data_IF_993970929009
#
_entry.id   IF_993970929009
#
_cell.length_a   1.000
_cell.length_b   1.000
_cell.length_c   1.000
_cell.angle_alpha   90.00
_cell.angle_beta   90.00
_cell.angle_gamma   90.00
#
_symmetry.space_group_name_H-M   'P 1'
#
loop_
_entity.id
_entity.type
_entity.pdbx_description
1 polymer ?
#
# COMPACT_ATOMS: atom_id res chain seq x y z
N UNK A 1 7.49 -13.59 3.25
CA UNK A 1 8.15 -12.41 2.03
C UNK A 1 6.85 -12.82 0.72
N UNK A 2 6.37 -11.78 0.81
CA UNK A 2 5.25 -11.04 -0.23
C UNK A 2 5.77 -11.04 -1.61
N UNK A 3 5.52 -11.89 -2.36
CA UNK A 3 6.05 -11.77 -3.61
C UNK A 3 6.07 -10.12 -4.09
N UNK A 4 7.03 -10.01 -4.37
CA UNK A 4 7.53 -8.46 -5.21
C UNK A 4 6.15 -8.36 -6.28
N UNK A 5 5.94 -9.42 -6.89
CA UNK A 5 4.66 -9.64 -7.62
C UNK A 5 3.72 -9.21 -7.26
N UNK A 6 2.99 -9.37 -5.67
CA UNK A 6 2.13 -9.13 -5.30
C UNK A 6 2.14 -7.30 -5.05
N UNK A 7 2.79 -6.79 -4.88
CA UNK A 7 3.13 -5.49 -4.38
C UNK A 7 3.51 -4.61 -5.86
N UNK A 8 3.42 -4.92 -6.80
CA UNK A 8 3.28 -4.51 -8.56
C UNK A 8 2.10 -4.88 -8.76
N UNK A 9 1.82 -5.88 -9.05
CA UNK A 9 0.02 -6.24 -10.04
C UNK A 9 -0.73 -5.76 -9.04
N UNK A 10 -1.11 -6.19 -8.12
CA UNK A 10 -2.42 -5.86 -7.24
C UNK A 10 -2.35 -4.09 -7.40
N UNK A 11 -1.41 -3.50 -7.17
CA UNK A 11 -1.43 -1.94 -7.02
C UNK A 11 -1.82 -1.44 -8.43
N UNK A 12 -0.98 -1.70 -9.43
CA UNK A 12 -1.50 -1.73 -10.81
C UNK A 12 -2.94 -2.01 -11.51
N UNK A 13 -3.31 -3.34 -11.02
CA UNK A 13 -4.95 -3.72 -11.04
C UNK A 13 -5.68 -2.84 -10.33
N UNK A 14 -5.71 -2.64 -9.54
CA UNK A 14 -6.23 -1.77 -8.39
C UNK A 14 -6.53 -0.09 -9.46
N UNK A 15 -5.87 0.40 -9.39
CA UNK A 15 -5.06 1.67 -10.67
C UNK A 15 -6.15 1.47 -11.86
N UNK A 16 -5.80 0.06 -12.74
CA UNK A 16 -6.51 0.14 -13.98
C UNK A 16 -7.92 0.10 -13.90
N UNK A 17 -8.70 -0.61 -12.74
CA UNK A 17 -9.89 -0.67 -12.98
C UNK A 17 -10.75 0.17 -12.33
N UNK A 18 -10.19 1.30 -11.27
CA UNK A 18 -10.22 2.64 -11.06
C UNK A 18 -9.98 3.74 -12.06
N UNK A 19 -9.20 3.44 -12.69
CA UNK A 19 -8.34 4.41 -13.72
C UNK A 19 -9.56 5.60 -14.27
N UNK A 20 -10.42 5.37 -14.95
CA UNK A 20 -11.43 5.85 -15.50
C UNK A 20 -12.65 6.73 -14.29
N UNK A 21 -12.62 6.10 -13.05
CA UNK A 21 -13.03 7.11 -11.93
C UNK A 21 -12.55 7.81 -11.26
N UNK A 22 -11.19 7.82 -11.17
CA UNK A 22 -10.27 8.57 -10.47
C UNK A 22 -9.61 9.30 -11.55
N UNK A 23 -10.27 9.17 -13.25
CA UNK A 23 -9.88 10.43 -14.04
C UNK A 23 -7.94 10.22 -14.24
N UNK A 24 -7.26 9.05 -13.95
CA UNK A 24 -6.05 8.76 -14.08
C UNK A 24 -5.75 8.01 -15.56
N UNK A 25 -4.75 8.48 -16.38
CA UNK A 25 -4.46 8.00 -17.39
C UNK A 25 -3.93 6.59 -17.69
N UNK A 26 -4.67 5.34 -17.99
CA UNK A 26 -3.80 4.29 -18.27
C UNK A 26 -1.97 3.85 -18.26
N UNK A 27 -1.77 5.04 -18.95
CA UNK A 27 -0.45 5.02 -19.37
C UNK A 27 0.53 5.35 -18.40
N UNK A 28 0.16 6.78 -17.57
CA UNK A 28 0.78 7.01 -16.15
C UNK A 28 0.71 6.19 -15.46
N UNK A 29 -0.36 5.27 -15.12
CA UNK A 29 -0.36 3.89 -14.06
C UNK A 29 1.01 2.97 -14.67
N UNK A 30 0.64 2.49 -15.95
CA UNK A 30 2.16 1.25 -16.19
C UNK A 30 3.45 2.06 -15.88
N UNK A 31 3.29 3.55 -16.46
CA UNK A 31 5.01 3.72 -16.56
C UNK A 31 5.48 4.24 -15.01
N UNK A 32 4.54 4.50 -14.25
CA UNK A 32 4.72 4.87 -12.62
C UNK A 32 4.47 3.58 -11.83
N UNK A 33 4.59 2.94 -12.86
CA UNK A 33 4.73 0.88 -11.99
C UNK A 33 6.22 0.96 -10.91
N UNK A 34 7.03 1.15 -11.49
CA UNK A 34 8.48 0.60 -10.97
C UNK A 34 8.55 1.58 -9.85
N UNK A 35 7.83 2.71 -9.68
CA UNK A 35 7.68 3.02 -7.70
C UNK A 35 6.91 2.30 -6.91
N UNK A 36 6.22 1.16 -7.56
CA UNK A 36 6.08 0.20 -6.59
C UNK A 36 6.88 -1.07 -6.02
N UNK A 37 8.27 -1.12 -6.87
CA UNK A 37 9.76 -1.62 -6.71
C UNK A 37 10.71 -0.45 -5.95
N UNK A 38 10.16 0.61 -5.77
CA UNK A 38 11.49 1.50 -5.19
C UNK A 38 11.64 0.74 -3.56
N UNK A 39 10.93 0.71 -2.63
CA UNK A 39 11.12 0.18 -1.37
C UNK A 39 11.95 -0.79 -1.55
N UNK A 40 12.02 -1.86 -2.44
CA UNK A 40 12.65 -3.47 -2.28
C UNK A 40 14.00 -3.17 -2.70
N UNK A 41 14.42 -2.04 -3.04
CA UNK A 41 15.88 -1.38 -4.12
C UNK A 41 16.36 -1.52 -2.76
N UNK A 42 16.10 -0.89 -1.52
CA UNK A 42 16.82 -0.96 -0.16
C UNK A 42 17.78 -2.45 -0.05
N UNK A 43 17.40 -3.32 -0.68
CA UNK A 43 18.13 -4.93 -0.60
C UNK A 43 19.45 -4.20 -1.29
N UNK A 44 19.81 -3.44 -1.81
CA UNK A 44 21.12 -2.92 -2.47
C UNK A 44 21.75 -1.73 -1.27
N UNK A 45 20.82 -1.27 -0.49
CA UNK A 45 21.06 -0.12 0.09
C UNK A 45 21.59 -0.85 1.97
N UNK A 46 22.62 -0.03 2.59
CA UNK A 46 22.87 -0.90 4.32
C UNK A 46 22.35 -1.15 4.90
N UNK A 47 20.30 -0.86 4.49
CA UNK A 47 19.58 -1.53 5.17
C UNK A 47 18.60 -1.22 5.06
N UNK A 48 17.56 -2.33 5.13
CA UNK A 48 16.14 -3.03 4.42
C UNK A 48 15.51 -1.70 5.32
N UNK A 49 15.21 -0.87 5.86
CA UNK A 49 14.64 0.07 6.05
C UNK A 49 14.87 1.57 5.69
N UNK A 50 15.38 1.31 5.01
CA UNK A 50 15.81 2.93 4.35
C UNK A 50 14.50 3.24 3.69
N UNK A 51 13.85 2.59 2.66
CA UNK A 51 13.07 2.49 1.80
C UNK A 51 11.20 2.23 2.85
N UNK A 52 11.30 1.27 3.35
CA UNK A 52 10.58 0.80 3.91
C UNK A 52 10.23 1.22 5.12
N UNK A 53 10.00 3.00 4.79
CA UNK A 53 9.49 3.36 6.07
C UNK A 53 8.46 4.73 5.35
N UNK A 54 8.01 5.14 6.30
CA UNK A 54 6.69 6.12 6.10
C UNK A 54 7.15 7.57 5.53
N UNK A 55 8.46 7.99 5.20
CA UNK A 55 9.18 8.83 5.13
C UNK A 55 9.13 9.37 3.62
N UNK A 56 9.06 7.82 3.08
CA UNK A 56 8.97 8.08 1.79
C UNK A 56 7.81 8.63 0.83
N UNK A 57 6.83 8.53 1.42
CA UNK A 57 5.71 9.45 0.60
C UNK A 57 5.90 10.46 1.51
N UNK A 58 6.42 11.27 1.75
CA UNK A 58 6.17 12.76 2.11
C UNK A 58 6.59 13.50 0.67
N UNK A 59 7.32 13.11 -0.02
CA UNK A 59 8.02 13.99 -1.14
C UNK A 59 6.49 14.02 -1.57
N UNK A 60 6.00 12.83 -2.52
CA UNK A 60 4.68 13.07 -3.50
C UNK A 60 3.59 13.79 -2.57
N UNK A 61 3.32 13.02 -1.28
CA UNK A 61 2.31 14.12 -0.67
C UNK A 61 2.51 15.24 -0.68
N UNK A 62 3.85 16.09 -0.88
CA UNK A 62 3.58 17.86 -0.77
C UNK A 62 3.28 17.84 -2.17
N UNK A 63 4.38 17.10 -3.03
CA UNK A 63 3.52 17.33 -4.71
C UNK A 63 2.54 17.71 -4.79
N UNK A 64 1.89 16.45 -3.97
CA UNK A 64 0.04 16.13 -4.65
C UNK A 64 -0.55 17.20 -3.93
N UNK A 65 -0.36 17.75 -2.85
CA UNK A 65 -0.99 19.01 -2.23
C UNK A 65 -0.32 20.26 -2.48
N UNK A 66 0.97 20.81 -3.00
CA UNK A 66 0.82 21.91 -3.72
C UNK A 66 1.19 22.24 -5.34
N UNK A 67 1.08 21.12 -5.65
CA UNK A 67 1.19 21.31 -7.40
C UNK A 67 0.11 20.58 -7.98
N UNK A 68 -0.71 21.73 -8.60
CA UNK A 68 -2.47 20.85 -9.05
C UNK A 68 -1.98 20.10 -9.98
N UNK A 69 -1.52 20.72 -11.24
CA UNK A 69 -0.57 19.73 -12.49
C UNK A 69 -0.34 18.99 -12.31
N UNK A 70 0.53 18.29 -11.76
CA UNK A 70 1.05 17.03 -10.88
C UNK A 70 0.44 16.13 -9.92
N UNK A 71 -1.30 16.59 -9.84
CA UNK A 71 -1.81 15.91 -9.03
C UNK A 71 -2.11 14.23 -9.38
N UNK A 72 -1.91 13.91 -10.73
CA UNK A 72 -1.96 12.62 -10.97
C UNK A 72 -0.93 11.80 -10.94
N UNK A 73 -0.18 12.15 -11.57
CA UNK A 73 1.50 11.12 -11.56
C UNK A 73 1.99 11.58 -10.01
N UNK A 74 1.75 12.46 -8.66
CA UNK A 74 2.20 12.25 -7.44
C UNK A 74 0.73 11.43 -6.89
N UNK A 75 -0.23 11.24 -7.28
CA UNK A 75 -1.07 10.33 -6.80
C UNK A 75 -1.02 9.18 -7.15
N UNK A 76 -0.72 8.89 -8.44
CA UNK A 76 -0.32 7.68 -8.73
C UNK A 76 1.04 6.82 -7.64
N UNK A 77 2.04 7.36 -7.93
CA UNK A 77 3.47 7.60 -6.96
C UNK A 77 2.86 7.02 -5.48
N UNK A 78 2.11 8.36 -4.58
CA UNK A 78 1.68 8.04 -3.27
C UNK A 78 1.24 6.88 -3.33
N UNK A 79 0.29 6.01 -4.49
CA UNK A 79 -0.57 5.06 -4.48
C UNK A 79 -0.08 4.17 -4.21
N UNK A 80 1.37 3.89 -5.25
CA UNK A 80 2.66 2.50 -5.66
C UNK A 80 2.74 2.82 -3.99
N UNK A 81 3.40 3.29 -3.36
CA UNK A 81 4.44 3.34 -2.31
C UNK A 81 4.09 3.08 -1.25
N UNK A 82 2.31 3.74 -1.29
CA UNK A 82 1.40 3.59 -0.02
C UNK A 82 1.12 2.65 0.49
N UNK A 83 0.68 1.46 -0.86
CA UNK A 83 0.29 0.65 -1.24
C UNK A 83 0.89 -0.99 -0.81
N UNK A 84 2.47 -0.71 -1.13
CA UNK A 84 3.43 -1.44 -0.67
C UNK A 84 3.80 -1.26 0.87
N UNK A 85 3.77 -0.51 1.63
CA UNK A 85 4.50 -0.06 2.65
C UNK A 85 2.66 -1.09 3.44
N UNK A 86 1.93 -0.10 2.85
CA UNK A 86 0.68 -1.05 3.77
C UNK A 86 0.35 -2.72 3.47
N UNK A 87 0.74 -3.30 2.31
CA UNK A 87 0.67 -4.81 2.26
C UNK A 87 2.04 -5.29 3.23
N UNK A 88 3.07 -4.86 3.17
CA UNK A 88 4.18 -5.37 4.11
C UNK A 88 3.82 -4.98 5.79
N UNK A 89 3.02 -4.04 6.37
CA UNK A 89 2.13 -4.45 7.33
C UNK A 89 1.75 -5.37 7.67
N UNK A 90 1.01 -6.55 6.88
CA UNK A 90 0.39 -7.59 6.97
C UNK A 90 1.25 -8.73 6.28
N UNK A 91 2.60 -8.50 5.90
CA UNK A 91 3.61 -9.86 5.40
C UNK A 91 5.12 -9.42 6.26
N UNK A 92 4.90 -9.30 7.46
CA UNK A 92 6.03 -9.77 8.19
C UNK A 92 6.49 -8.34 8.89
N UNK A 93 5.99 -7.19 8.43
CA UNK A 93 6.23 -5.64 9.17
C UNK A 93 7.37 -4.74 8.46
N UNK A 94 6.91 -3.54 8.68
CA UNK A 94 7.62 -2.13 8.03
C UNK A 94 8.32 -1.80 9.64
N UNK A 95 9.44 -0.89 9.03
CA UNK A 95 10.35 -0.19 9.90
C UNK A 95 9.50 1.29 9.41
N UNK A 96 8.45 1.36 10.44
CA UNK A 96 7.59 2.25 9.79
C UNK A 96 8.31 3.87 9.43
N UNK A 97 9.25 4.25 11.06
CA UNK A 97 9.48 5.62 11.21
C UNK A 97 11.26 5.68 11.44
N UNK A 98 11.95 4.59 10.81
CA UNK A 98 13.42 4.44 10.71
C UNK A 98 13.63 6.06 9.88
N UNK A 99 14.95 6.77 10.30
CA UNK A 99 15.63 6.29 11.24
C UNK A 99 15.60 6.71 12.86
N UNK A 100 14.51 7.01 13.06
CA UNK A 100 14.27 7.83 14.47
C UNK A 100 13.84 6.14 15.53
N UNK A 101 13.49 5.51 14.78
CA UNK A 101 12.72 4.26 15.88
C UNK A 101 12.86 3.08 14.83
N UNK A 102 13.62 1.83 15.70
CA UNK A 102 13.78 0.65 14.67
C UNK A 102 12.83 -0.44 15.17
N UNK A 103 11.88 -0.23 15.85
CA UNK A 103 10.45 -1.22 16.29
C UNK A 103 9.84 -1.50 14.60
N UNK A 104 9.94 -2.53 14.65
CA UNK A 104 9.12 -3.05 13.26
C UNK A 104 7.22 -3.35 13.55
N UNK A 105 6.94 -2.70 12.59
CA UNK A 105 4.88 -2.46 12.96
C UNK A 105 4.58 -3.93 12.03
N UNK A 106 3.71 -4.15 12.73
CA UNK A 106 3.65 -5.76 12.23
C UNK A 106 1.77 -5.59 12.05
N UNK A 107 0.92 -6.05 11.33
CA UNK A 107 -0.53 -6.85 11.61
C UNK A 107 -0.79 -8.36 11.15
N UNK A 108 -0.86 -9.06 12.05
CA UNK A 108 -1.30 -10.71 11.73
C UNK A 108 -3.21 -10.97 11.86
N UNK A 109 -3.44 -10.97 10.87
CA UNK A 109 -4.86 -11.08 10.57
C UNK A 109 -4.96 -12.65 10.17
N UNK A 110 -5.46 -14.15 10.69
CA UNK A 110 -5.41 -15.27 10.22
C UNK A 110 -6.24 -15.99 10.76
N UNK A 111 -6.95 -16.85 9.44
CA UNK A 111 -7.90 -17.79 9.96
C UNK A 111 -7.29 -19.00 9.48
N UNK A 112 -6.82 -19.46 10.38
CA UNK A 112 -6.67 -21.26 10.67
C UNK A 112 -7.48 -22.15 10.68
N UNK A 113 -8.17 -22.96 9.51
CA UNK A 113 -9.08 -24.17 9.55
C UNK A 113 -8.35 -24.99 11.21
N UNK A 114 -9.78 -25.64 11.72
CA UNK A 114 -9.35 -25.92 13.12
C UNK A 114 -8.68 -25.55 13.83
N UNK A 115 -7.93 -24.60 14.18
CA UNK A 115 -6.97 -23.99 15.22
C UNK A 115 -7.66 -22.42 15.60
N UNK A 116 -8.49 -21.61 14.76
CA UNK A 116 -9.51 -20.73 15.29
C UNK A 116 -8.90 -19.45 14.04
N UNK A 117 -8.79 -18.63 14.86
CA UNK A 117 -8.57 -17.00 14.62
C UNK A 117 -7.70 -16.17 15.31
N UNK A 118 -6.40 -15.87 14.66
CA UNK A 118 -5.15 -15.53 15.17
C UNK A 118 -5.17 -13.73 14.52
N UNK A 119 -5.05 -13.29 15.74
CA UNK A 119 -4.94 -12.10 15.95
C UNK A 119 -3.64 -11.01 16.76
N UNK A 120 -2.94 -10.46 15.90
CA UNK A 120 -1.97 -9.74 16.52
C UNK A 120 -1.14 -8.82 16.18
N UNK A 121 -1.92 -7.82 16.46
CA UNK A 121 -0.98 -6.14 16.15
C UNK A 121 -0.07 -6.01 17.02
N UNK A 122 1.46 -5.63 16.31
CA UNK A 122 2.14 -5.04 17.30
C UNK A 122 3.42 -4.81 16.38
N UNK A 123 4.46 -4.52 17.52
CA UNK A 123 5.67 -3.59 17.10
C UNK A 123 6.60 -4.79 18.06
N UNK A 124 7.61 -5.43 17.08
CA UNK A 124 8.28 -6.34 17.32
C UNK A 124 10.06 -5.85 17.09
N UNK A 125 11.19 -6.74 17.90
CA UNK A 125 12.06 -5.85 17.61
C UNK A 125 13.03 -7.14 15.77
N UNK A 126 11.87 -7.74 16.00
CA UNK A 126 12.57 -8.80 14.91
C UNK A 126 10.95 -8.81 13.45
N UNK A 127 11.55 -9.28 12.10
CA UNK A 127 10.45 -9.44 11.51
C UNK A 127 9.35 -11.47 11.77
N UNK A 128 8.30 -10.78 11.44
CA UNK A 128 7.21 -11.91 11.70
C UNK A 128 7.72 -13.02 10.92
N UNK A 129 7.88 -14.45 10.97
CA UNK A 129 7.71 -15.62 10.00
C UNK A 129 6.60 -15.85 9.87
N UNK A 130 6.08 -15.29 8.62
CA UNK A 130 4.38 -15.47 8.42
C UNK A 130 4.54 -17.14 7.71
N UNK A 131 5.92 -17.18 7.79
CA UNK A 131 5.86 -18.95 7.34
C UNK A 131 5.78 -20.21 7.85
N UNK A 132 5.63 -19.43 9.48
CA UNK A 132 5.87 -20.80 10.28
C UNK A 132 4.55 -20.76 10.59
N UNK A 133 3.29 -20.19 10.22
CA UNK A 133 2.04 -19.94 11.09
C UNK A 133 1.09 -20.78 10.22
N UNK A 134 1.57 -21.81 8.94
CA UNK A 134 1.19 -22.82 8.21
C UNK A 134 -0.01 -22.02 7.42
N UNK A 135 -0.37 -22.75 6.14
CA UNK A 135 -1.68 -22.36 5.09
C UNK A 135 -2.88 -22.20 5.79
N UNK A 136 -3.34 -20.89 6.03
CA UNK A 136 -4.17 -19.90 6.61
C UNK A 136 -5.67 -20.10 5.56
N UNK A 137 -6.81 -20.38 5.98
CA UNK A 137 -7.69 -20.45 4.47
C UNK A 137 -7.82 -18.51 4.50
N UNK A 138 -8.06 -17.54 5.45
CA UNK A 138 -7.56 -16.15 5.09
C UNK A 138 -6.15 -15.77 5.74
N UNK A 139 -5.36 -15.23 4.83
CA UNK A 139 -3.55 -14.79 5.16
C UNK A 139 -4.02 -13.28 5.62
N UNK A 140 -3.20 -12.73 6.28
CA UNK A 140 -2.95 -11.60 7.08
C UNK A 140 -2.79 -10.52 5.46
N UNK A 141 -1.72 -11.38 4.40
CA UNK A 141 -2.33 -10.37 2.98
C UNK A 141 -2.97 -10.11 2.09
N UNK A 142 -3.93 -11.16 2.01
CA UNK A 142 -5.12 -11.39 1.49
C UNK A 142 -6.22 -10.24 2.22
N UNK A 143 -5.91 -10.29 3.57
CA UNK A 143 -6.58 -9.54 4.21
C UNK A 143 -6.30 -7.88 4.17
N UNK A 144 -5.11 -7.17 3.93
CA UNK A 144 -4.19 -6.31 3.82
C UNK A 144 -4.60 -5.87 2.11
N UNK A 145 -4.57 -6.74 1.05
CA UNK A 145 -5.57 -6.35 0.03
C UNK A 145 -6.97 -5.76 -0.21
N UNK A 146 -7.73 -6.85 0.84
CA UNK A 146 -8.71 -6.27 0.86
C UNK A 146 -9.40 -4.84 1.59
N UNK A 147 -8.14 -4.24 2.44
CA UNK A 147 -8.38 -2.53 3.30
C UNK A 147 -7.86 -1.99 1.84
N UNK A 148 -6.91 -2.29 1.48
CA UNK A 148 -6.18 -1.40 -0.03
C UNK A 148 -7.61 -1.44 -1.15
N UNK A 149 -8.29 -2.23 -1.18
CA UNK A 149 -9.66 -2.19 -2.48
C UNK A 149 -10.74 -1.36 -1.55
N UNK A 150 -10.59 -1.41 -0.29
CA UNK A 150 -11.80 -0.85 0.53
C UNK A 150 -11.63 0.89 0.44
N UNK A 151 -10.24 0.98 0.77
CA UNK A 151 -10.11 2.40 0.37
C UNK A 151 -10.17 3.30 -0.79
N UNK A 152 -9.90 2.12 -1.61
CA UNK A 152 -9.65 2.72 -3.48
C UNK A 152 -11.23 2.96 -3.45
N UNK A 153 -12.17 1.69 -3.46
CA UNK A 153 -14.03 2.19 -3.28
C UNK A 153 -14.22 3.36 -2.80
N UNK A 154 -13.72 3.44 -1.15
CA UNK A 154 -14.26 4.80 -0.90
C UNK A 154 -13.79 5.70 -1.41
N UNK A 155 -12.52 6.28 -1.68
CA UNK A 155 -12.20 7.44 -2.59
C UNK A 155 -12.85 7.56 -3.68
N UNK A 156 -13.20 6.09 -4.27
CA UNK A 156 -13.88 6.24 -5.91
C UNK A 156 -15.84 7.10 -5.58
N UNK A 157 -16.18 6.89 -4.62
CA UNK A 157 -17.55 6.83 -4.06
C UNK A 157 -17.45 8.37 -3.53
N UNK A 158 -16.23 8.99 -3.17
CA UNK A 158 -16.03 10.34 -2.56
C UNK A 158 -16.01 11.27 -4.00
N UNK A 159 -15.13 11.11 -4.56
CA UNK A 159 -14.98 11.71 -6.00
C UNK A 159 -16.26 11.69 -6.57
N UNK A 160 -17.31 10.77 -7.06
CA UNK A 160 -18.05 10.73 -7.92
C UNK A 160 -19.30 11.48 -7.21
N UNK A 161 -19.29 11.63 -5.74
CA UNK A 161 -20.34 12.11 -4.50
C UNK A 161 -19.89 13.83 -5.25
N UNK A 162 -18.71 14.27 -5.21
CA UNK A 162 -18.48 15.67 -5.46
C UNK A 162 -18.78 15.94 -7.30
N UNK A 163 -18.61 15.24 -7.85
CA UNK A 163 -18.62 15.43 -9.69
C UNK A 163 -20.63 15.78 -9.47
N UNK A 164 -21.47 15.10 -8.82
CA UNK A 164 -22.53 14.99 -8.95
C UNK A 164 -22.90 16.64 -8.48
N UNK A 165 -22.35 16.74 -7.58
CA UNK A 165 -22.65 18.30 -7.08
C UNK A 165 -22.04 19.23 -7.18
N UNK A 166 -21.24 19.35 -8.46
CA UNK A 166 -20.72 20.39 -8.90
C UNK A 166 -21.72 20.64 -9.96
N UNK A 167 -22.34 19.45 -10.84
CA UNK A 167 -23.23 19.42 -11.89
C UNK A 167 -24.87 19.77 -11.49
N UNK A 168 -24.99 19.65 -10.23
CA UNK A 168 -26.02 20.50 -9.54
C UNK A 168 -26.31 22.04 -9.33
N UNK A 169 -25.27 22.49 -9.58
CA UNK A 169 -24.99 24.11 -8.91
C UNK A 169 -24.57 24.88 -10.37
N UNK A 170 -24.50 24.24 -11.56
CA UNK A 170 -23.95 24.40 -12.57
C UNK A 170 -25.45 24.42 -13.26
#
# INVERSE_FOLDING_TARGET
>A
MSSLFNHIFIPITILLIFSKRLSIHPKNIILLSFFGILPDADIFLFHRATLHNIFILIVPILIFIFMTDMREVSGIICFYLGSHLLLDIFDGGIFLLYPFYNGIFYSVIELIFEKGMKFNIGISNDFIDMSQIGEPMISSENFGVAILLLIVILISIIIKREDIKKKKKT
#
